data_IF_864479737603
#
_entry.id   IF_864479737603
#
_cell.length_a   1.000
_cell.length_b   1.000
_cell.length_c   1.000
_cell.angle_alpha   90.00
_cell.angle_beta   90.00
_cell.angle_gamma   90.00
#
_symmetry.space_group_name_H-M   'P 1'
#
loop_
_entity.id
_entity.type
_entity.pdbx_description
1 polymer ?
#
# COMPACT_ATOMS: atom_id res chain seq x y z
N UNK A 1 32.41 -27.46 -23.60
CA UNK A 1 32.34 -27.05 -22.01
C UNK A 1 31.50 -25.69 -21.82
N UNK A 2 30.41 -25.49 -21.53
CA UNK A 2 29.13 -24.39 -21.53
C UNK A 2 30.19 -23.25 -21.14
N UNK A 3 29.75 -22.16 -21.26
CA UNK A 3 30.81 -20.79 -20.96
C UNK A 3 29.69 -19.93 -21.21
N UNK A 4 29.62 -18.95 -19.61
CA UNK A 4 28.58 -18.09 -19.61
C UNK A 4 28.91 -16.91 -19.50
N UNK A 5 28.12 -15.64 -20.42
CA UNK A 5 28.90 -14.44 -19.75
C UNK A 5 27.76 -13.58 -19.37
N UNK A 6 28.37 -12.68 -18.35
CA UNK A 6 27.13 -11.07 -18.18
C UNK A 6 27.11 -10.26 -19.60
N UNK A 7 26.07 -10.19 -20.64
CA UNK A 7 25.89 -9.11 -21.13
C UNK A 7 26.22 -7.68 -20.74
N UNK A 8 26.21 -7.21 -19.37
CA UNK A 8 26.29 -6.08 -19.07
C UNK A 8 27.71 -5.42 -18.78
N UNK A 9 28.63 -6.76 -17.94
CA UNK A 9 29.86 -6.17 -17.88
C UNK A 9 30.56 -7.17 -18.51
N UNK A 10 30.62 -8.10 -19.07
CA UNK A 10 31.40 -9.20 -19.87
C UNK A 10 31.83 -10.30 -18.82
N UNK A 11 31.83 -10.40 -17.26
CA UNK A 11 32.37 -11.29 -16.53
C UNK A 11 32.09 -12.69 -16.96
N UNK A 12 32.63 -13.48 -16.83
CA UNK A 12 32.37 -15.01 -17.03
C UNK A 12 31.41 -15.30 -15.58
N UNK A 13 30.73 -15.94 -15.79
CA UNK A 13 29.33 -16.77 -15.49
C UNK A 13 29.74 -18.66 -15.14
N UNK A 14 29.65 -18.55 -14.05
CA UNK A 14 29.23 -20.04 -13.14
C UNK A 14 27.89 -20.59 -13.70
N UNK A 15 27.76 -22.38 -14.01
CA UNK A 15 26.88 -22.74 -15.00
C UNK A 15 25.95 -22.82 -13.37
N UNK A 16 25.72 -22.55 -12.30
CA UNK A 16 25.05 -22.38 -11.38
C UNK A 16 25.43 -21.41 -10.48
N UNK A 17 25.75 -20.28 -10.54
CA UNK A 17 25.83 -18.92 -9.77
C UNK A 17 24.41 -18.43 -9.90
N UNK A 18 23.96 -17.74 -8.20
CA UNK A 18 23.13 -17.08 -8.19
C UNK A 18 22.95 -15.78 -8.46
N UNK A 19 22.13 -15.60 -8.44
CA UNK A 19 21.99 -13.61 -9.64
C UNK A 19 22.87 -12.42 -8.51
N UNK A 20 23.81 -11.83 -9.77
CA UNK A 20 24.76 -10.65 -9.34
C UNK A 20 24.25 -9.85 -8.16
N UNK A 21 24.31 -9.43 -7.00
CA UNK A 21 23.33 -8.59 -6.37
C UNK A 21 23.72 -7.36 -6.78
N UNK A 22 24.36 -6.34 -7.62
CA UNK A 22 24.64 -5.28 -8.21
C UNK A 22 23.63 -5.00 -9.75
N UNK A 23 22.99 -5.90 -10.34
CA UNK A 23 22.52 -5.64 -11.63
C UNK A 23 21.07 -6.45 -11.60
N UNK A 24 20.79 -7.23 -11.00
CA UNK A 24 19.32 -8.22 -10.88
C UNK A 24 18.89 -8.49 -12.41
N UNK A 25 19.63 -8.73 -13.29
CA UNK A 25 19.23 -9.10 -14.94
C UNK A 25 20.54 -10.26 -14.43
N UNK A 26 19.51 -11.42 -15.03
CA UNK A 26 19.94 -12.67 -15.43
C UNK A 26 19.26 -13.02 -16.95
N UNK A 27 19.73 -12.48 -17.76
CA UNK A 27 19.66 -12.26 -19.47
C UNK A 27 21.18 -13.51 -19.87
N UNK A 28 21.17 -14.95 -19.82
CA UNK A 28 21.94 -15.79 -19.92
C UNK A 28 21.88 -16.11 -21.41
N UNK A 29 22.76 -15.55 -22.54
CA UNK A 29 23.01 -16.24 -23.36
C UNK A 29 24.11 -17.54 -23.96
N UNK A 30 23.22 -18.99 -24.19
CA UNK A 30 23.60 -19.88 -24.84
C UNK A 30 24.07 -20.34 -25.91
N UNK A 31 25.49 -19.73 -26.25
CA UNK A 31 25.85 -20.10 -27.09
C UNK A 31 26.42 -21.87 -27.77
N UNK A 32 24.86 -21.89 -28.34
CA UNK A 32 25.87 -23.66 -28.85
C UNK A 32 26.63 -23.85 -30.26
N UNK A 33 27.76 -24.69 -29.70
CA UNK A 33 28.76 -24.65 -30.95
C UNK A 33 28.23 -25.64 -32.15
N UNK A 34 27.07 -25.25 -32.56
CA UNK A 34 26.74 -26.12 -33.87
C UNK A 34 25.34 -25.56 -34.26
N UNK A 35 25.43 -24.80 -35.98
CA UNK A 35 24.10 -24.20 -36.31
C UNK A 35 22.95 -23.07 -35.69
N UNK A 36 23.87 -21.92 -36.48
CA UNK A 36 23.12 -21.03 -36.60
C UNK A 36 21.68 -20.13 -36.36
N UNK A 37 21.16 -20.43 -34.92
CA UNK A 37 19.95 -19.97 -34.61
C UNK A 37 20.41 -19.53 -33.32
N UNK A 38 20.43 -18.39 -32.55
CA UNK A 38 20.73 -17.52 -31.52
C UNK A 38 18.91 -17.77 -30.57
N UNK A 39 19.15 -19.16 -29.77
CA UNK A 39 17.98 -19.63 -28.87
C UNK A 39 17.98 -18.73 -27.80
N UNK A 40 17.66 -17.54 -27.53
CA UNK A 40 17.59 -17.04 -26.08
C UNK A 40 16.26 -17.17 -25.38
N UNK A 41 16.74 -18.34 -24.17
CA UNK A 41 16.04 -18.94 -23.33
C UNK A 41 15.68 -18.10 -21.95
N UNK A 42 14.72 -17.09 -22.12
CA UNK A 42 14.71 -16.20 -20.93
C UNK A 42 14.07 -16.93 -19.87
N UNK A 43 14.64 -17.20 -18.46
CA UNK A 43 14.63 -18.21 -17.72
C UNK A 43 13.98 -17.45 -16.25
N UNK A 44 13.92 -16.54 -15.78
CA UNK A 44 13.03 -15.45 -14.91
C UNK A 44 12.44 -14.14 -15.26
N UNK A 45 11.56 -13.52 -14.62
CA UNK A 45 10.88 -12.72 -15.16
C UNK A 45 10.51 -12.45 -13.12
N UNK A 46 11.48 -10.87 -12.70
CA UNK A 46 12.08 -10.54 -11.41
C UNK A 46 10.72 -8.86 -12.37
N UNK A 47 9.84 -9.31 -11.34
CA UNK A 47 8.65 -7.87 -11.33
C UNK A 47 8.81 -7.16 -9.81
N UNK A 48 9.74 -5.92 -9.86
CA UNK A 48 9.97 -4.78 -8.15
C UNK A 48 8.49 -4.37 -9.28
N UNK A 49 7.64 -4.45 -7.76
CA UNK A 49 6.36 -3.07 -7.70
C UNK A 49 6.40 -2.51 -6.69
N UNK A 50 6.53 -0.69 -6.70
CA UNK A 50 6.71 0.06 -5.60
C UNK A 50 5.15 0.39 -5.60
N UNK A 51 4.87 0.31 -4.58
CA UNK A 51 3.56 0.73 -4.28
C UNK A 51 3.86 2.39 -3.45
N UNK A 52 3.55 3.48 -4.39
CA UNK A 52 3.39 4.73 -3.10
C UNK A 52 2.22 4.56 -2.71
N UNK A 53 1.77 4.86 -1.64
CA UNK A 53 0.45 5.24 -0.68
C UNK A 53 0.76 6.50 -0.14
N UNK A 54 -0.25 7.53 -0.57
CA UNK A 54 -0.40 8.70 -0.21
C UNK A 54 -1.04 8.95 1.29
N UNK A 55 -0.25 9.54 2.02
CA UNK A 55 -1.00 10.02 3.46
C UNK A 55 -2.18 11.20 3.40
N UNK A 56 -3.21 10.82 2.94
CA UNK A 56 -4.52 11.87 2.64
C UNK A 56 -5.65 11.37 3.53
N UNK A 57 -5.95 12.68 3.80
CA UNK A 57 -7.12 12.68 4.56
C UNK A 57 -8.23 13.93 3.81
N UNK A 58 -9.30 13.72 3.77
CA UNK A 58 -10.56 13.97 3.47
C UNK A 58 -11.98 14.45 4.51
N UNK A 59 -12.22 15.96 4.60
CA UNK A 59 -13.10 16.71 5.69
C UNK A 59 -14.11 17.41 4.35
N UNK A 60 -15.40 16.77 4.69
CA UNK A 60 -16.61 17.24 4.66
C UNK A 60 -17.42 17.88 5.68
N UNK A 61 -17.77 19.39 5.07
CA UNK A 61 -18.82 19.69 6.48
C UNK A 61 -19.85 20.43 5.97
N UNK A 62 -21.11 20.39 6.14
CA UNK A 62 -22.40 21.11 5.81
C UNK A 62 -22.73 22.25 7.34
N UNK A 63 -23.05 23.32 6.83
CA UNK A 63 -23.65 24.14 7.89
C UNK A 63 -25.18 24.91 7.43
N UNK A 64 -25.81 24.85 8.66
CA UNK A 64 -26.97 25.68 8.27
C UNK A 64 -26.79 26.66 8.84
N UNK A 65 -27.41 27.90 8.08
CA UNK A 65 -27.64 29.37 9.01
C UNK A 65 -28.82 29.44 10.46
N UNK A 66 -28.20 29.86 10.87
CA UNK A 66 -29.09 29.81 12.89
C UNK A 66 -28.54 28.37 13.35
N UNK A 67 -27.34 27.34 12.90
CA UNK A 67 -27.13 26.44 13.64
C UNK A 67 -25.62 26.91 13.85
N UNK A 68 -25.21 27.03 15.35
CA UNK A 68 -23.85 26.79 15.69
C UNK A 68 -22.97 25.73 15.30
N UNK A 69 -23.39 24.33 15.47
CA UNK A 69 -22.70 23.66 14.75
C UNK A 69 -22.48 22.62 13.03
N UNK A 70 -21.62 22.35 12.74
CA UNK A 70 -22.54 21.56 11.58
C UNK A 70 -23.44 20.63 11.25
N UNK A 71 -24.01 20.25 10.23
CA UNK A 71 -25.93 19.75 10.37
C UNK A 71 -24.82 18.23 10.12
N UNK A 72 -23.77 18.40 9.05
CA UNK A 72 -22.87 17.10 8.52
C UNK A 72 -21.54 17.06 8.85
N UNK A 73 -20.92 16.32 9.49
CA UNK A 73 -19.85 16.46 9.13
C UNK A 73 -19.22 14.73 8.45
N UNK A 74 -18.22 14.71 7.87
CA UNK A 74 -17.57 13.21 7.25
C UNK A 74 -16.20 13.54 7.25
N UNK A 75 -15.18 12.98 7.75
CA UNK A 75 -13.80 12.38 8.00
C UNK A 75 -13.29 11.45 7.75
N UNK A 76 -12.36 11.63 6.57
CA UNK A 76 -12.14 10.17 5.86
C UNK A 76 -10.64 10.00 5.52
N UNK A 77 -10.15 8.82 5.83
CA UNK A 77 -8.47 8.92 5.35
C UNK A 77 -7.61 8.35 6.18
N UNK A 78 -6.20 8.66 6.54
CA UNK A 78 -5.00 8.27 6.68
C UNK A 78 -5.28 9.01 8.40
N UNK A 79 -4.58 8.92 9.00
CA UNK A 79 -4.83 9.79 10.36
C UNK A 79 -3.16 8.69 11.31
N UNK A 80 -2.19 9.43 11.96
CA UNK A 80 -1.48 9.15 12.81
C UNK A 80 -2.45 8.31 13.88
N UNK A 81 -1.90 7.24 13.79
CA UNK A 81 -2.23 6.66 15.28
C UNK A 81 -1.80 6.96 17.04
N UNK A 82 -3.10 7.73 17.21
CA UNK A 82 -3.22 8.01 18.67
C UNK A 82 -3.87 7.02 19.34
N UNK A 83 -4.61 5.86 18.91
CA UNK A 83 -5.23 5.20 20.19
C UNK A 83 -4.70 3.96 20.14
N UNK A 84 -4.15 2.99 19.22
CA UNK A 84 -3.18 2.17 20.02
C UNK A 84 -1.63 2.87 19.25
N UNK A 85 -0.51 2.30 20.10
CA UNK A 85 0.73 3.09 20.30
C UNK A 85 1.70 2.52 19.89
N UNK A 86 0.92 1.48 18.48
CA UNK A 86 1.97 0.40 18.19
C UNK A 86 1.59 0.07 17.08
N UNK A 87 0.53 1.43 15.82
CA UNK A 87 0.95 1.52 14.21
C UNK A 87 1.83 2.23 14.09
N UNK A 88 2.96 2.04 13.84
CA UNK A 88 3.97 2.65 12.81
C UNK A 88 3.40 3.42 11.57
N UNK A 89 2.45 2.37 11.16
CA UNK A 89 1.67 2.61 9.24
C UNK A 89 0.51 3.77 9.71
N UNK A 90 -0.07 4.55 10.82
CA UNK A 90 -1.08 4.65 11.39
C UNK A 90 -2.72 3.77 11.22
N UNK A 91 -3.82 4.86 11.26
CA UNK A 91 -4.85 4.25 11.01
C UNK A 91 -5.96 4.87 9.80
N UNK A 92 -6.49 4.03 9.33
CA UNK A 92 -7.66 4.54 8.50
C UNK A 92 -9.16 4.49 8.96
N UNK A 93 -9.40 6.22 8.95
CA UNK A 93 -10.45 6.54 9.61
C UNK A 93 -11.72 7.14 8.50
N UNK A 94 -12.99 6.56 9.26
CA UNK A 94 -14.10 6.87 8.43
C UNK A 94 -14.94 7.35 10.01
N UNK A 95 -15.31 8.72 10.10
CA UNK A 95 -16.37 9.33 10.79
C UNK A 95 -17.05 10.09 10.31
N UNK A 96 -18.39 9.83 10.29
CA UNK A 96 -19.65 10.26 10.12
C UNK A 96 -20.37 11.21 11.27
N UNK A 97 -20.90 12.34 11.18
CA UNK A 97 -21.75 12.90 12.49
C UNK A 97 -23.02 13.50 11.47
N UNK A 98 -23.90 13.03 11.56
CA UNK A 98 -24.98 13.70 10.99
C UNK A 98 -26.49 13.85 12.16
N UNK A 99 -26.37 14.84 12.32
CA UNK A 99 -27.31 15.48 13.55
C UNK A 99 -28.71 15.61 12.87
N UNK A 100 -28.77 15.98 11.71
CA UNK A 100 -30.78 15.51 10.99
C UNK A 100 -31.37 14.05 11.47
N UNK A 101 -30.22 13.42 11.21
CA UNK A 101 -30.86 11.83 12.05
C UNK A 101 -30.51 11.26 13.23
N UNK A 102 -29.81 12.06 13.92
CA UNK A 102 -29.05 12.10 15.67
C UNK A 102 -28.28 10.64 15.25
N UNK A 103 -27.18 10.69 14.08
CA UNK A 103 -26.27 9.53 14.04
C UNK A 103 -24.66 9.66 14.58
N UNK A 104 -24.09 9.11 14.78
CA UNK A 104 -22.68 8.92 14.60
C UNK A 104 -22.39 8.05 14.45
N UNK A 105 -21.18 7.95 13.50
CA UNK A 105 -20.54 6.54 12.82
C UNK A 105 -19.45 6.60 12.92
N UNK A 106 -18.21 5.87 12.99
CA UNK A 106 -16.97 5.48 13.88
C UNK A 106 -16.02 4.73 13.32
N UNK A 107 -15.38 4.55 12.33
CA UNK A 107 -15.28 2.92 11.89
C UNK A 107 -13.56 3.21 12.13
N UNK A 108 -12.73 2.60 12.65
CA UNK A 108 -11.14 3.02 12.39
C UNK A 108 -10.09 1.43 11.98
N UNK A 109 -9.52 1.51 11.24
CA UNK A 109 -9.10 0.12 10.90
C UNK A 109 -7.30 0.45 10.36
N UNK A 110 -6.90 -0.91 11.41
CA UNK A 110 -5.18 -0.71 11.77
C UNK A 110 -4.70 -0.79 9.98
N UNK A 111 -4.34 0.19 9.37
CA UNK A 111 -3.56 -0.07 7.88
C UNK A 111 -2.52 -0.89 7.95
N UNK A 112 -1.66 -1.52 8.70
CA UNK A 112 -0.81 -2.61 8.48
C UNK A 112 -1.60 -3.94 8.69
N UNK A 113 -2.57 -3.80 8.85
CA UNK A 113 -3.42 -5.55 8.65
C UNK A 113 -4.42 -5.27 7.95
N UNK A 114 -5.15 -4.70 8.15
CA UNK A 114 -7.03 -3.96 8.14
C UNK A 114 -7.50 -4.43 8.84
N UNK A 115 -7.32 -4.30 10.01
CA UNK A 115 -8.34 -5.05 11.46
C UNK A 115 -8.79 -4.03 12.04
N UNK A 116 -10.26 -3.65 12.02
CA UNK A 116 -11.15 -3.26 12.63
C UNK A 116 -10.85 -2.97 13.77
N UNK A 117 -9.88 -1.87 14.50
CA UNK A 117 -9.59 -1.28 15.75
C UNK A 117 -10.77 -0.95 16.72
N UNK A 118 -11.75 0.15 16.22
CA UNK A 118 -13.08 0.75 16.68
C UNK A 118 -14.10 0.32 15.69
N UNK A 119 -14.89 0.15 15.89
CA UNK A 119 -16.46 0.38 15.59
C UNK A 119 -17.69 0.38 16.05
N UNK A 120 -18.18 1.90 15.78
CA UNK A 120 -19.12 2.51 16.94
C UNK A 120 -19.71 3.53 15.50
N UNK A 121 -21.27 2.55 15.89
CA UNK A 121 -22.62 3.11 15.77
C UNK A 121 -23.79 3.28 17.20
N UNK A 122 -23.81 4.57 16.77
CA UNK A 122 -24.75 4.76 18.08
C UNK A 122 -25.51 6.76 17.76
N UNK A 123 -26.83 6.61 18.07
CA UNK A 123 -27.52 7.70 18.21
C UNK A 123 -26.49 9.08 18.84
N UNK A 124 -26.65 10.30 18.25
CA UNK A 124 -25.43 11.31 18.19
C UNK A 124 -25.69 11.99 19.36
N UNK A 125 -27.18 11.77 19.75
CA UNK A 125 -27.54 12.45 21.36
C UNK A 125 -27.19 11.35 22.31
N UNK A 126 -26.34 10.08 22.21
CA UNK A 126 -26.16 9.41 22.98
C UNK A 126 -24.44 9.16 23.35
N UNK A 127 -23.52 9.71 22.08
CA UNK A 127 -22.62 9.93 21.96
C UNK A 127 -21.54 10.73 22.93
N UNK A 128 -21.76 9.86 24.32
CA UNK A 128 -20.43 10.88 24.92
C UNK A 128 -19.40 12.09 23.95
N UNK A 129 -19.58 13.15 24.50
CA UNK A 129 -18.94 14.21 23.84
C UNK A 129 -19.70 14.97 23.09
N UNK A 130 -20.49 15.00 22.63
CA UNK A 130 -21.44 16.28 21.78
C UNK A 130 -22.86 16.86 22.77
#
# INVERSE_FOLDING_TARGET
MEKYFCKKCGKGLKTNQEPYPFCGFKEVIVNDEGHGEDNVKIIHRVKIEAKVKGRESLKIRQKQRGFKKFMKEVIQGWFPNIITKDSEYGVDKLRIIDREKDEYHEVVKDLKNGDIIQDKHEPLSQHKHY
#
